data_IF_560159733567
#
_entry.id   IF_560159733567
#
_cell.length_a   1.000
_cell.length_b   1.000
_cell.length_c   1.000
_cell.angle_alpha   90.00
_cell.angle_beta   90.00
_cell.angle_gamma   90.00
#
_symmetry.space_group_name_H-M   'P 1'
#
loop_
_entity.id
_entity.type
_entity.pdbx_description
1 polymer ?
#
# COMPACT_ATOMS: atom_id res chain seq x y z
N UNK A 1 -25.68 -11.97 -3.87
CA UNK A 1 -25.24 -10.63 -4.08
C UNK A 1 -23.58 -10.36 -3.55
N UNK A 2 -22.79 -9.87 -4.85
CA UNK A 2 -21.30 -9.55 -4.08
C UNK A 2 -21.24 -8.15 -4.11
N UNK A 3 -21.14 -7.38 -3.04
CA UNK A 3 -22.10 -6.02 -2.82
C UNK A 3 -20.21 -6.12 -2.85
N UNK A 4 -20.02 -5.11 -4.00
CA UNK A 4 -18.68 -4.66 -4.42
C UNK A 4 -18.90 -3.10 -4.51
N UNK A 5 -19.14 -2.44 -3.20
CA UNK A 5 -19.18 -1.04 -3.11
C UNK A 5 -18.22 -0.26 -3.43
N UNK A 6 -17.86 0.07 -4.96
CA UNK A 6 -16.64 1.10 -5.23
C UNK A 6 -17.44 1.71 -4.15
N UNK A 7 -16.17 2.63 -3.08
CA UNK A 7 -15.89 3.84 -2.93
C UNK A 7 -15.86 4.75 -3.88
N UNK A 8 -16.61 5.63 -4.23
CA UNK A 8 -15.89 6.90 -5.40
C UNK A 8 -15.56 7.96 -3.82
N UNK A 9 -14.52 8.56 -3.84
CA UNK A 9 -14.21 9.31 -2.71
C UNK A 9 -14.11 10.62 -2.98
N UNK A 10 -14.89 11.50 -2.17
CA UNK A 10 -15.16 13.55 -2.46
C UNK A 10 -14.61 13.57 -1.48
N UNK A 11 -15.32 15.30 -1.65
CA UNK A 11 -14.55 16.19 -0.56
C UNK A 11 -14.85 15.99 0.98
N UNK A 12 -15.78 14.74 1.20
CA UNK A 12 -16.18 14.24 2.44
C UNK A 12 -15.29 13.57 3.21
N UNK A 13 -15.08 12.04 2.42
CA UNK A 13 -14.34 11.04 2.99
C UNK A 13 -12.80 10.54 2.15
N UNK A 14 -12.30 11.53 1.47
CA UNK A 14 -10.91 11.49 0.59
C UNK A 14 -9.58 10.83 2.18
N UNK A 15 -9.90 11.84 3.11
CA UNK A 15 -9.32 11.56 4.26
C UNK A 15 -9.08 10.24 4.83
N UNK A 16 -10.12 9.24 4.81
CA UNK A 16 -10.36 8.10 5.17
C UNK A 16 -10.07 7.19 4.38
N UNK A 17 -9.35 7.13 3.51
CA UNK A 17 -8.73 6.43 2.31
C UNK A 17 -7.33 6.39 2.92
N UNK A 18 -7.15 4.93 2.81
CA UNK A 18 -5.85 4.71 3.36
C UNK A 18 -4.36 5.25 2.45
N UNK A 19 -4.96 4.65 1.54
CA UNK A 19 -3.22 5.15 0.83
C UNK A 19 -3.17 6.94 0.32
N UNK A 20 -4.24 7.38 0.47
CA UNK A 20 -4.23 8.83 0.93
C UNK A 20 -3.82 9.04 1.80
N UNK A 21 -3.65 8.57 3.11
CA UNK A 21 -3.52 8.99 4.14
C UNK A 21 -1.88 8.38 3.95
N UNK A 22 -1.08 7.42 3.87
CA UNK A 22 0.03 6.98 3.48
C UNK A 22 0.96 8.11 2.54
N UNK A 23 0.04 8.38 1.57
CA UNK A 23 0.56 9.88 0.48
C UNK A 23 1.08 10.90 1.64
N UNK A 24 -0.24 11.36 2.41
CA UNK A 24 0.50 12.31 2.77
C UNK A 24 1.57 12.24 4.37
N UNK A 25 1.23 11.36 5.08
CA UNK A 25 2.51 11.12 5.90
C UNK A 25 3.37 10.86 5.04
N UNK A 26 4.03 10.06 4.44
CA UNK A 26 4.94 9.49 3.52
C UNK A 26 5.77 10.44 2.28
N UNK A 27 4.96 11.22 1.63
CA UNK A 27 5.57 11.53 0.59
C UNK A 27 6.12 12.76 0.72
N UNK A 28 7.17 13.26 1.27
CA UNK A 28 8.23 14.07 2.17
C UNK A 28 9.17 13.28 2.91
N UNK A 29 8.96 12.19 3.08
CA UNK A 29 10.01 11.07 4.16
C UNK A 29 11.33 10.78 3.42
N UNK A 30 12.57 11.16 4.32
CA UNK A 30 13.51 10.10 3.53
C UNK A 30 14.10 8.76 3.58
N UNK A 31 13.18 8.17 4.32
CA UNK A 31 12.98 6.86 4.37
C UNK A 31 11.53 6.09 3.66
N UNK A 32 11.34 6.62 3.35
CA UNK A 32 9.63 6.17 2.21
C UNK A 32 9.77 6.67 0.94
N UNK A 33 9.30 5.86 0.33
CA UNK A 33 9.34 6.74 -1.70
C UNK A 33 7.88 6.32 -1.93
N UNK A 34 7.08 6.90 -1.25
CA UNK A 34 5.37 6.85 -1.50
C UNK A 34 5.00 7.73 -2.29
N UNK A 35 4.12 7.69 -2.90
CA UNK A 35 3.43 8.48 -3.73
C UNK A 35 2.12 7.85 -4.30
N UNK A 36 0.99 8.43 -4.64
CA UNK A 36 0.13 8.33 -5.56
C UNK A 36 0.16 8.69 -6.88
N UNK A 37 0.10 8.12 -7.84
CA UNK A 37 0.68 8.12 -9.73
C UNK A 37 -0.50 8.47 -10.03
N UNK A 38 -1.84 8.23 -9.51
CA UNK A 38 -3.17 8.49 -10.17
C UNK A 38 -4.22 8.47 -9.45
N UNK A 39 -5.39 9.38 -9.67
CA UNK A 39 -6.49 9.26 -8.66
C UNK A 39 -7.15 9.26 -9.46
N UNK A 40 -8.41 7.82 -9.51
CA UNK A 40 -9.34 7.89 -10.73
C UNK A 40 -11.12 8.20 -9.12
N UNK A 41 -11.91 8.56 -10.02
CA UNK A 41 -13.22 8.48 -9.57
C UNK A 41 -13.20 9.56 -7.97
N UNK A 42 -12.33 10.07 -8.55
CA UNK A 42 -12.38 11.57 -7.51
C UNK A 42 -13.20 12.76 -7.78
N UNK A 43 -13.64 13.44 -6.80
CA UNK A 43 -14.17 15.43 -6.56
C UNK A 43 -13.04 15.62 -7.44
N UNK A 44 -13.31 16.97 -8.35
CA UNK A 44 -12.01 17.68 -8.16
C UNK A 44 -11.34 18.62 -6.98
N UNK A 45 -12.24 18.56 -6.36
CA UNK A 45 -12.13 19.08 -4.84
C UNK A 45 -10.64 18.57 -4.22
N UNK A 46 -11.26 17.39 -4.02
CA UNK A 46 -10.41 16.11 -3.15
C UNK A 46 -8.99 15.74 -4.09
N UNK A 47 -9.06 15.88 -5.51
CA UNK A 47 -7.78 15.82 -6.35
C UNK A 47 -6.90 17.14 -5.96
N UNK A 48 -7.35 18.33 -5.70
CA UNK A 48 -6.92 19.73 -5.53
C UNK A 48 -6.14 19.34 -3.95
N UNK A 49 -7.23 18.65 -3.08
CA UNK A 49 -6.64 18.54 -1.34
C UNK A 49 -5.72 17.50 -1.62
N UNK A 50 -5.57 16.33 -2.12
CA UNK A 50 -4.44 15.47 -2.54
C UNK A 50 -3.48 15.69 -1.94
N UNK A 51 -2.52 17.27 -3.27
CA UNK A 51 -1.69 17.68 -4.02
C UNK A 51 -0.90 16.80 -4.62
N UNK A 52 0.62 16.78 -5.07
CA UNK A 52 0.88 16.61 -5.98
C UNK A 52 1.07 14.96 -6.30
N UNK A 53 0.87 14.81 -7.58
CA UNK A 53 0.97 13.06 -7.78
C UNK A 53 2.38 12.75 -8.37
N UNK A 54 2.97 11.25 -8.18
CA UNK A 54 4.49 10.97 -8.49
C UNK A 54 4.41 10.33 -9.68
N UNK A 55 5.27 10.03 -10.46
CA UNK A 55 4.99 9.35 -11.88
C UNK A 55 5.00 8.05 -11.35
N UNK A 56 4.51 7.38 -12.54
CA UNK A 56 4.32 5.82 -11.96
C UNK A 56 5.57 5.39 -12.22
N UNK A 57 5.80 4.48 -11.06
CA UNK A 57 7.03 3.92 -10.86
C UNK A 57 6.73 2.40 -11.98
N UNK A 58 8.11 1.90 -13.05
CA UNK A 58 7.91 0.67 -13.57
C UNK A 58 7.77 -0.79 -12.75
N UNK A 59 7.38 -1.41 -12.83
CA UNK A 59 7.24 -2.74 -11.98
C UNK A 59 8.28 -3.53 -11.93
N UNK A 60 9.41 -3.68 -12.48
CA UNK A 60 10.18 -3.97 -12.49
C UNK A 60 11.30 -3.20 -11.28
N UNK A 61 11.47 -1.29 -10.85
CA UNK A 61 12.00 -0.60 -10.27
C UNK A 61 11.27 -1.36 -8.80
N UNK A 62 10.92 -1.57 -8.62
CA UNK A 62 10.19 -2.42 -7.24
C UNK A 62 11.52 -2.90 -6.41
N UNK A 63 12.29 -3.80 -7.12
CA UNK A 63 13.59 -4.75 -6.79
C UNK A 63 14.31 -3.91 -6.34
N UNK A 64 14.58 -2.99 -6.61
CA UNK A 64 15.67 -1.88 -5.82
C UNK A 64 15.72 -1.02 -4.41
N UNK A 65 14.33 -1.56 -4.31
CA UNK A 65 13.55 -0.70 -2.92
C UNK A 65 14.16 -2.28 -1.83
N UNK A 66 14.50 -1.66 -0.34
CA UNK A 66 14.55 -2.50 0.41
C UNK A 66 13.64 -3.11 0.98
N UNK A 67 12.52 -3.22 0.90
CA UNK A 67 10.80 -3.19 1.02
C UNK A 67 10.16 -2.53 0.54
N UNK A 68 8.71 -3.68 -0.09
CA UNK A 68 7.46 -3.07 -0.51
C UNK A 68 6.72 -3.06 0.39
N UNK A 69 6.24 -1.85 -0.04
CA UNK A 69 4.51 -1.59 0.59
C UNK A 69 3.65 -2.46 -0.07
N UNK A 70 3.03 -3.02 0.15
CA UNK A 70 1.60 -3.49 -0.18
C UNK A 70 0.03 -2.51 0.60
N UNK A 71 -0.26 -2.02 0.13
CA UNK A 71 -1.83 -1.15 0.48
C UNK A 71 -3.19 -1.80 -0.46
N UNK A 72 -3.95 -1.96 -0.24
CA UNK A 72 -5.37 -2.54 -0.44
C UNK A 72 -5.79 -1.25 -1.17
N UNK A 73 -6.68 -1.66 -2.16
CA UNK A 73 -7.46 -0.13 -2.51
C UNK A 73 -8.84 -0.28 -2.50
N UNK A 74 -9.56 -0.28 -3.17
CA UNK A 74 -10.83 -0.36 -2.71
C UNK A 74 -11.81 -1.89 -2.83
N UNK A 75 -10.48 -2.70 -3.03
CA UNK A 75 -10.49 -4.33 -2.41
C UNK A 75 -9.15 -4.97 -2.44
N UNK A 76 -8.71 -5.94 -2.35
CA UNK A 76 -7.61 -6.46 -2.25
C UNK A 76 -6.86 -5.91 -3.30
N UNK A 77 -5.34 -5.93 -3.01
CA UNK A 77 -4.12 -5.57 -4.15
C UNK A 77 -4.05 -6.35 -5.09
N UNK A 78 -4.37 -6.16 -6.25
CA UNK A 78 -4.42 -7.19 -7.33
C UNK A 78 -2.50 -7.06 -7.52
N UNK A 79 -1.64 -6.21 -7.20
CA UNK A 79 -0.49 -6.09 -7.61
C UNK A 79 0.37 -7.00 -6.62
N UNK A 80 -0.80 -7.58 -5.42
CA UNK A 80 0.10 -8.20 -4.38
C UNK A 80 0.88 -9.81 -5.24
N UNK A 81 0.05 -10.54 -5.88
CA UNK A 81 0.59 -11.84 -6.43
C UNK A 81 1.69 -11.28 -7.42
N UNK A 82 1.74 -10.45 -7.87
CA UNK A 82 3.16 -10.08 -9.18
C UNK A 82 4.28 -9.75 -8.43
N UNK A 83 4.11 -9.41 -6.81
CA UNK A 83 5.30 -8.26 -6.15
C UNK A 83 6.24 -9.87 -5.49
N UNK A 84 5.28 -10.68 -5.54
CA UNK A 84 5.72 -12.39 -4.94
C UNK A 84 6.65 -12.61 -5.44
N UNK A 85 6.77 -12.16 -6.96
CA UNK A 85 7.86 -13.03 -7.68
C UNK A 85 9.59 -12.30 -7.63
N UNK A 86 9.47 -10.76 -6.79
CA UNK A 86 10.72 -10.22 -6.54
C UNK A 86 11.34 -10.81 -5.09
N UNK A 87 12.67 -10.91 -5.74
CA UNK A 87 13.17 -11.42 -3.97
C UNK A 87 13.51 -10.16 -2.77
N UNK A 88 12.39 -8.79 -3.04
CA UNK A 88 12.51 -8.03 -2.12
C UNK A 88 11.31 -8.13 -1.46
N UNK A 89 11.39 -8.20 -0.01
CA UNK A 89 10.50 -8.85 0.95
C UNK A 89 9.04 -7.60 0.95
N UNK A 90 8.29 -7.89 1.12
CA UNK A 90 6.75 -7.18 1.24
C UNK A 90 6.28 -7.27 2.75
N UNK A 91 6.26 -5.78 2.83
CA UNK A 91 5.17 -5.46 3.98
C UNK A 91 3.91 -5.16 3.60
N UNK A 92 2.77 -5.61 4.06
CA UNK A 92 1.65 -5.67 3.43
C UNK A 92 0.78 -5.31 4.56
N UNK A 93 -0.24 -4.58 4.26
CA UNK A 93 -1.52 -3.88 4.78
C UNK A 93 -2.28 -5.03 5.61
N UNK A 94 -2.81 -5.35 7.02
CA UNK A 94 -3.50 -6.07 7.37
C UNK A 94 -4.77 -5.27 7.20
N UNK A 95 -5.56 -6.16 6.31
CA UNK A 95 -6.87 -5.80 5.83
C UNK A 95 -8.18 -6.83 6.13
N UNK A 96 -8.68 -6.41 5.73
CA UNK A 96 -10.08 -7.81 5.83
C UNK A 96 -10.24 -7.82 4.55
N UNK A 97 -9.59 -7.68 3.41
CA UNK A 97 -9.58 -7.89 2.09
C UNK A 97 -9.11 -8.97 1.99
N UNK A 98 -9.69 -10.06 1.02
CA UNK A 98 -8.98 -11.44 1.28
C UNK A 98 -8.68 -11.81 -0.25
N UNK A 99 -8.00 -11.90 -1.23
CA UNK A 99 -7.78 -12.38 -2.37
C UNK A 99 -7.99 -13.99 -1.79
N UNK A 100 -8.27 -14.55 -2.76
CA UNK A 100 -8.06 -16.31 -3.03
C UNK A 100 -6.18 -16.18 -3.27
N UNK A 101 -5.23 -17.21 -3.55
CA UNK A 101 -3.92 -16.95 -3.09
C UNK A 101 -3.03 -16.31 -2.43
N UNK A 102 -3.90 -15.51 -1.41
CA UNK A 102 -3.29 -15.03 0.09
C UNK A 102 -3.52 -15.89 0.98
N UNK A 103 -4.10 -17.01 0.93
CA UNK A 103 -4.39 -18.45 1.39
C UNK A 103 -3.61 -19.22 1.38
N UNK A 104 -2.75 -18.83 0.25
CA UNK A 104 -1.04 -20.01 0.25
C UNK A 104 0.08 -18.94 0.68
N UNK A 105 0.05 -18.22 0.73
CA UNK A 105 0.68 -17.59 1.59
C UNK A 105 0.75 -17.14 2.84
N UNK A 106 1.50 -18.08 3.50
CA UNK A 106 1.89 -18.27 5.15
C UNK A 106 2.67 -16.54 5.42
N UNK A 107 1.70 -16.39 6.81
CA UNK A 107 1.87 -14.93 7.39
C UNK A 107 2.98 -15.35 8.91
N UNK A 108 4.03 -14.07 8.52
CA UNK A 108 4.87 -13.94 9.33
C UNK A 108 6.25 -15.46 9.07
N UNK A 109 5.97 -16.27 7.78
CA UNK A 109 7.00 -16.56 6.62
C UNK A 109 7.45 -16.51 5.50
N UNK A 110 6.67 -15.97 4.72
CA UNK A 110 6.60 -15.44 3.39
C UNK A 110 6.15 -13.57 3.14
N UNK A 111 5.31 -13.31 4.62
CA UNK A 111 4.53 -11.93 4.42
C UNK A 111 4.59 -10.99 5.48
N UNK A 112 5.29 -9.99 6.12
CA UNK A 112 5.38 -9.71 6.77
C UNK A 112 3.51 -8.38 6.96
N UNK A 113 3.38 -8.09 8.05
CA UNK A 113 1.84 -7.31 7.74
C UNK A 113 2.19 -5.80 8.78
N UNK A 114 1.52 -4.93 8.54
CA UNK A 114 1.33 -3.90 9.49
C UNK A 114 -0.02 -3.42 9.47
N UNK A 115 -0.35 -2.76 10.68
CA UNK A 115 -1.87 -2.08 10.97
C UNK A 115 -2.30 -1.55 9.76
N UNK A 116 -3.69 -1.36 9.90
CA UNK A 116 -4.68 -0.71 8.71
C UNK A 116 -4.44 0.80 8.60
N UNK A 117 -4.82 1.24 10.15
CA UNK A 117 -4.63 2.69 10.33
C UNK A 117 -3.03 3.46 10.11
N UNK A 118 -2.33 2.53 9.47
CA UNK A 118 -0.52 3.07 9.68
C UNK A 118 0.11 2.98 11.12
N UNK A 119 -0.58 2.83 11.94
CA UNK A 119 -0.08 3.15 13.68
C UNK A 119 1.44 2.65 13.75
N UNK A 120 1.81 1.45 13.15
CA UNK A 120 2.68 0.48 13.46
C UNK A 120 3.76 0.60 12.31
N UNK A 121 3.14 1.01 10.72
CA UNK A 121 4.35 0.73 9.85
C UNK A 121 5.67 0.98 10.06
N UNK A 122 6.10 2.23 10.50
CA UNK A 122 7.43 2.12 10.77
C UNK A 122 8.31 0.94 11.96
N UNK A 123 7.56 0.41 12.49
CA UNK A 123 8.36 -0.10 13.38
C UNK A 123 8.17 -1.48 12.67
N UNK A 124 7.38 -1.98 12.23
CA UNK A 124 6.90 -3.24 11.27
C UNK A 124 8.21 -3.02 9.80
N UNK A 125 8.16 -2.18 9.02
CA UNK A 125 9.46 -1.98 8.17
C UNK A 125 11.03 -1.95 8.71
N UNK A 126 11.16 -1.44 10.36
CA UNK A 126 12.67 -2.06 10.71
C UNK A 126 12.92 -3.16 10.76
N UNK A 127 11.61 -3.59 11.74
CA UNK A 127 11.76 -4.89 12.20
C UNK A 127 11.79 -5.90 10.98
N UNK A 128 11.20 -5.74 9.91
CA UNK A 128 11.54 -6.44 8.99
C UNK A 128 13.17 -6.22 7.84
N UNK A 129 13.71 -5.33 7.78
CA UNK A 129 14.64 -5.02 7.22
C UNK A 129 15.91 -5.59 8.24
N UNK A 130 15.24 -5.77 9.58
CA UNK A 130 16.68 -6.29 10.07
C UNK A 130 16.50 -7.74 10.60
N UNK A 131 15.44 -8.38 10.26
CA UNK A 131 15.54 -9.61 10.06
C UNK A 131 15.49 -10.53 8.78
N UNK A 132 15.52 -9.88 7.65
CA UNK A 132 16.13 -10.14 6.30
C UNK A 132 17.70 -9.49 6.14
N UNK A 133 18.10 -8.87 6.90
CA UNK A 133 19.58 -8.52 6.78
C UNK A 133 20.42 -9.87 7.77
N UNK A 134 19.98 -10.50 8.22
CA UNK A 134 20.64 -11.55 9.56
C UNK A 134 20.79 -12.80 8.95
#
# INVERSE_FOLDING_TARGET
TTDTRYTAFDDSNWREVTRIRLHHMMNNSAAFDVGLHAVINASPGAVRAIGPLKNSTDFEDFQRAAIILDVDGNGWSDRFHQLTHFATPILKQASNHTAFFEHLVAPGHAIETFANDLSDLEARGLQLLRDWQA
#
